data_IF_780930430172
#
_entry.id   IF_780930430172
#
_cell.length_a   1.000
_cell.length_b   1.000
_cell.length_c   1.000
_cell.angle_alpha   90.00
_cell.angle_beta   90.00
_cell.angle_gamma   90.00
#
_symmetry.space_group_name_H-M   'P 1'
#
loop_
_entity.id
_entity.type
_entity.pdbx_description
1 polymer ?
#
# COMPACT_ATOMS: atom_id res chain seq x y z
N UNK A 1 17.94 -10.15 2.42
CA UNK A 1 18.52 -8.68 3.14
C UNK A 1 17.36 -7.85 2.89
N UNK A 2 17.07 -7.05 3.37
CA UNK A 2 15.95 -5.82 4.02
C UNK A 2 16.66 -4.75 3.15
N UNK A 3 15.89 -3.78 2.53
CA UNK A 3 16.37 -3.14 1.67
C UNK A 3 15.53 -1.79 1.65
N UNK A 4 16.34 -0.37 2.28
CA UNK A 4 15.49 1.11 2.49
C UNK A 4 14.65 0.60 3.48
N UNK A 5 13.52 1.88 3.81
CA UNK A 5 12.90 2.31 4.66
C UNK A 5 13.55 2.24 6.10
N UNK A 6 14.90 2.51 6.38
CA UNK A 6 15.60 3.13 7.18
C UNK A 6 14.48 4.01 8.60
N UNK A 7 14.35 4.71 7.71
CA UNK A 7 13.68 5.92 8.53
C UNK A 7 12.30 5.41 8.88
N UNK A 8 11.43 4.67 8.65
CA UNK A 8 10.45 4.02 9.09
C UNK A 8 10.81 3.32 10.50
N UNK A 9 11.82 2.16 9.98
CA UNK A 9 12.02 1.31 11.24
C UNK A 9 12.54 1.72 12.20
N UNK A 10 13.40 2.98 11.80
CA UNK A 10 13.75 3.88 12.88
C UNK A 10 12.96 4.84 14.14
N UNK A 11 11.68 4.90 12.93
CA UNK A 11 10.48 5.31 14.08
C UNK A 11 9.73 4.36 14.38
N UNK A 12 9.77 3.29 14.14
CA UNK A 12 8.90 1.91 15.17
C UNK A 12 10.12 2.29 16.26
N UNK A 13 11.53 1.78 15.79
CA UNK A 13 12.09 1.42 17.27
C UNK A 13 12.59 2.81 18.08
N UNK A 14 12.51 3.83 17.78
CA UNK A 14 12.42 4.53 18.88
C UNK A 14 11.23 4.82 19.42
N UNK A 15 10.13 4.26 19.25
CA UNK A 15 9.04 4.07 19.52
C UNK A 15 8.88 2.80 20.60
N UNK A 16 9.56 1.73 19.58
CA UNK A 16 9.03 0.58 20.66
C UNK A 16 10.54 0.55 22.08
N UNK A 17 11.51 1.44 22.28
CA UNK A 17 12.25 1.03 22.75
C UNK A 17 11.77 2.33 24.19
N UNK A 18 10.86 3.24 23.90
CA UNK A 18 10.12 4.26 25.27
C UNK A 18 9.30 2.71 25.99
N UNK A 19 9.42 3.15 27.40
CA UNK A 19 8.11 2.38 27.92
C UNK A 19 6.75 3.41 27.58
N UNK A 20 5.89 2.14 28.18
CA UNK A 20 4.50 2.34 28.46
C UNK A 20 3.80 1.75 26.83
N UNK A 21 2.79 2.05 26.72
CA UNK A 21 2.12 2.46 25.45
C UNK A 21 2.35 3.08 24.74
N UNK A 22 2.28 2.21 23.26
CA UNK A 22 2.31 2.96 22.15
C UNK A 22 1.27 2.76 21.13
N UNK A 23 1.13 3.77 20.22
CA UNK A 23 0.34 3.16 19.11
C UNK A 23 0.74 3.45 17.51
N UNK A 24 0.87 3.08 16.73
CA UNK A 24 1.21 3.37 15.82
C UNK A 24 0.30 2.65 13.99
N UNK A 25 0.25 3.65 13.44
CA UNK A 25 -0.65 3.35 12.33
C UNK A 25 -0.08 3.21 10.89
N UNK A 26 0.43 2.30 10.09
CA UNK A 26 0.81 2.11 9.06
C UNK A 26 0.01 1.77 7.68
N UNK A 27 -0.16 2.59 7.16
CA UNK A 27 -1.00 2.99 5.86
C UNK A 27 -0.41 2.98 4.53
N UNK A 28 -0.48 2.58 3.25
CA UNK A 28 0.11 2.64 1.91
C UNK A 28 -0.88 1.91 1.00
N UNK A 29 -0.75 1.85 -0.11
CA UNK A 29 -0.92 0.78 -1.53
C UNK A 29 -0.66 -0.41 -1.24
N UNK A 30 -1.72 -1.38 -2.28
CA UNK A 30 -0.85 -2.56 -2.08
C UNK A 30 0.44 -2.59 -2.87
N UNK A 31 1.03 -3.65 -2.10
CA UNK A 31 2.24 -4.18 -3.13
C UNK A 31 4.00 -3.28 -2.56
N UNK A 32 3.46 -2.22 -1.81
CA UNK A 32 4.65 -1.52 -1.05
C UNK A 32 5.76 -1.82 -0.10
N UNK A 33 5.26 -3.20 0.51
CA UNK A 33 6.31 -3.27 1.43
C UNK A 33 5.83 -3.19 2.91
N UNK A 34 4.26 -2.72 3.25
CA UNK A 34 4.05 -3.07 4.77
C UNK A 34 4.15 -3.82 5.82
N UNK A 35 3.46 -5.28 5.39
CA UNK A 35 3.71 -6.16 5.98
C UNK A 35 5.65 -6.95 5.63
N UNK A 36 6.28 -6.80 4.98
CA UNK A 36 7.42 -6.78 5.03
C UNK A 36 7.84 -5.60 6.08
N UNK A 37 8.05 -4.39 6.14
CA UNK A 37 8.41 -3.57 6.95
C UNK A 37 8.30 -3.89 8.52
N UNK A 38 6.76 -3.97 8.37
CA UNK A 38 6.30 -4.88 9.84
C UNK A 38 7.43 -5.75 10.39
N UNK A 39 7.26 -6.99 9.72
CA UNK A 39 7.95 -8.16 9.62
C UNK A 39 9.42 -7.98 9.82
N UNK A 40 9.84 -7.10 9.49
CA UNK A 40 12.05 -6.65 9.55
C UNK A 40 11.35 -6.12 10.80
N UNK A 41 10.67 -5.69 11.12
CA UNK A 41 10.86 -4.38 12.58
C UNK A 41 10.37 -5.45 13.66
N UNK A 42 9.93 -6.92 13.75
CA UNK A 42 9.33 -7.31 15.01
C UNK A 42 10.27 -8.50 15.17
N UNK A 43 11.67 -8.16 13.99
CA UNK A 43 12.40 -9.90 13.74
C UNK A 43 13.16 -9.56 15.39
N UNK A 44 13.29 -10.56 16.06
CA UNK A 44 13.94 -10.77 17.64
C UNK A 44 12.91 -10.07 18.94
N UNK A 45 11.39 -9.87 18.33
CA UNK A 45 10.44 -8.78 19.22
C UNK A 45 9.37 -10.09 19.80
N UNK A 46 8.61 -9.78 20.84
CA UNK A 46 7.87 -10.80 21.06
C UNK A 46 6.58 -9.85 20.48
N UNK A 47 5.63 -10.90 19.61
CA UNK A 47 4.65 -9.99 18.79
C UNK A 47 3.85 -11.34 18.31
N UNK A 48 2.61 -11.06 18.38
CA UNK A 48 1.03 -11.47 18.10
C UNK A 48 0.90 -10.34 16.83
N UNK A 49 1.15 -11.21 15.71
CA UNK A 49 0.91 -10.65 14.15
C UNK A 49 -0.19 -11.42 13.92
N UNK A 50 -1.05 -10.89 13.40
CA UNK A 50 -2.72 -11.16 12.70
C UNK A 50 -2.85 -10.27 11.39
N UNK A 51 -3.30 -10.88 10.39
CA UNK A 51 -3.75 -10.68 9.07
C UNK A 51 -4.96 -10.80 8.81
N UNK A 52 -5.99 -9.88 8.97
CA UNK A 52 -7.21 -9.98 8.69
C UNK A 52 -7.43 -10.08 7.25
N UNK A 53 -8.91 -11.35 6.99
CA UNK A 53 -9.21 -11.21 5.86
C UNK A 53 -10.38 -11.27 5.25
N UNK A 54 -10.49 -11.40 4.56
CA UNK A 54 -12.28 -10.64 3.73
C UNK A 54 -13.40 -11.45 4.26
N UNK A 55 -13.24 -12.44 5.27
CA UNK A 55 -14.25 -13.30 5.93
C UNK A 55 -15.57 -12.35 7.26
N UNK A 56 -16.23 -13.21 7.46
CA UNK A 56 -16.99 -12.57 8.86
C UNK A 56 -16.77 -12.58 10.13
N UNK A 57 -17.20 -11.72 10.96
CA UNK A 57 -16.32 -10.94 12.23
C UNK A 57 -16.13 -12.25 13.13
N UNK A 58 -16.55 -13.44 13.02
CA UNK A 58 -16.67 -14.23 14.12
C UNK A 58 -15.48 -15.10 13.58
N UNK A 59 -14.88 -15.73 12.30
CA UNK A 59 -14.02 -16.06 11.57
C UNK A 59 -12.79 -15.26 11.67
N UNK A 60 -12.81 -14.43 11.42
CA UNK A 60 -11.72 -13.02 11.87
C UNK A 60 -11.46 -13.30 13.42
N UNK A 61 -12.08 -13.77 14.21
CA UNK A 61 -12.22 -13.33 15.52
C UNK A 61 -11.46 -14.68 15.99
N UNK A 62 -12.05 -15.73 15.45
CA UNK A 62 -11.21 -17.20 15.80
C UNK A 62 -9.92 -17.15 14.93
N UNK A 63 -9.40 -16.74 14.07
CA UNK A 63 -8.14 -15.98 13.80
C UNK A 63 -7.22 -15.78 14.17
N UNK A 64 -7.55 -15.10 14.79
CA UNK A 64 -7.31 -13.76 15.47
C UNK A 64 -6.50 -14.45 17.32
N UNK A 65 -7.59 -15.16 17.58
CA UNK A 65 -7.75 -15.84 18.58
C UNK A 65 -6.70 -16.66 18.87
N UNK A 66 -6.26 -17.71 17.93
CA UNK A 66 -5.56 -18.82 17.56
C UNK A 66 -4.10 -17.90 17.50
N UNK A 67 -4.01 -16.55 16.74
CA UNK A 67 -2.76 -15.96 16.96
C UNK A 67 -2.00 -15.83 18.39
N UNK A 68 -3.18 -15.58 19.14
CA UNK A 68 -3.16 -14.37 20.30
C UNK A 68 -3.15 -15.89 21.40
N UNK A 69 -3.35 -16.97 20.94
CA UNK A 69 -2.98 -18.38 21.89
C UNK A 69 -1.85 -18.70 21.73
N UNK A 70 -0.99 -19.00 20.62
CA UNK A 70 0.32 -19.38 20.01
C UNK A 70 1.34 -18.36 20.67
N UNK A 71 0.92 -17.25 20.49
CA UNK A 71 2.19 -16.54 21.48
C UNK A 71 2.12 -16.27 22.69
N UNK A 72 1.23 -16.32 23.48
CA UNK A 72 0.71 -16.05 25.03
C UNK A 72 0.78 -17.17 25.68
N UNK A 73 0.20 -18.03 25.45
CA UNK A 73 -0.27 -19.30 26.19
C UNK A 73 -0.38 -20.97 25.40
N UNK A 74 0.68 -21.15 24.36
CA UNK A 74 0.38 -22.18 23.59
C UNK A 74 -1.03 -23.88 23.94
N UNK A 75 -0.67 -24.00 25.71
CA UNK A 75 -1.36 -24.72 26.41
C UNK A 75 -2.78 -24.87 26.14
N UNK A 76 -3.32 -23.85 25.57
CA UNK A 76 -4.67 -23.47 25.44
C UNK A 76 -5.22 -23.34 23.85
N UNK A 77 -4.36 -23.70 22.90
CA UNK A 77 -4.69 -23.59 21.52
C UNK A 77 -5.85 -24.33 21.15
N UNK A 78 -6.65 -25.23 22.00
CA UNK A 78 -7.95 -25.51 21.44
C UNK A 78 -9.58 -24.68 22.20
N UNK A 79 -9.18 -23.48 22.95
CA UNK A 79 -9.88 -22.49 23.82
C UNK A 79 -10.05 -21.45 22.40
N UNK A 80 -11.82 -21.50 22.99
CA UNK A 80 -12.40 -20.42 22.34
C UNK A 80 -12.55 -19.27 22.50
N UNK A 81 -12.28 -17.96 22.14
CA UNK A 81 -13.30 -16.94 22.52
C UNK A 81 -14.65 -16.25 22.40
N UNK A 82 -15.60 -16.15 23.06
CA UNK A 82 -17.10 -15.64 22.34
C UNK A 82 -17.02 -14.18 22.39
N UNK A 83 -15.56 -13.53 22.30
CA UNK A 83 -15.73 -12.06 22.02
C UNK A 83 -14.88 -11.76 21.89
N UNK A 84 -14.28 -10.57 20.99
CA UNK A 84 -13.11 -9.94 21.01
C UNK A 84 -12.86 -9.17 22.54
N UNK A 85 -13.48 -8.97 23.08
CA UNK A 85 -13.52 -8.00 24.37
C UNK A 85 -12.57 -9.55 25.67
N UNK A 86 -12.97 -10.21 25.22
CA UNK A 86 -12.69 -11.64 25.81
C UNK A 86 -11.38 -11.89 25.54
N UNK A 87 -10.54 -12.02 23.84
CA UNK A 87 -9.64 -11.76 23.72
C UNK A 87 -8.30 -10.83 24.09
N UNK A 88 -8.97 -9.52 24.28
CA UNK A 88 -8.19 -8.33 24.65
C UNK A 88 -8.33 -8.27 26.42
N UNK A 89 -9.44 -9.05 26.91
CA UNK A 89 -9.33 -9.22 28.50
C UNK A 89 -7.39 -10.44 28.72
N UNK A 90 -7.79 -11.38 27.68
CA UNK A 90 -6.63 -12.50 28.40
C UNK A 90 -5.52 -11.94 27.77
N UNK A 91 -5.33 -10.92 26.48
CA UNK A 91 -4.49 -10.07 26.64
C UNK A 91 -3.78 -9.03 27.65
N UNK A 92 -4.72 -8.74 28.01
CA UNK A 92 -4.23 -7.34 29.33
C UNK A 92 -4.34 -8.31 30.92
N UNK A 93 -3.99 -9.70 30.67
CA UNK A 93 -3.74 -10.52 31.94
C UNK A 93 -2.26 -10.94 31.79
N UNK A 94 -1.86 -11.23 30.45
CA UNK A 94 -0.87 -11.63 29.70
C UNK A 94 0.21 -10.58 29.87
N UNK A 95 0.10 -9.14 29.84
CA UNK A 95 0.97 -7.82 29.73
C UNK A 95 1.51 -7.75 31.04
N UNK A 96 2.82 -8.39 31.32
CA UNK A 96 3.69 -8.14 32.01
C UNK A 96 4.68 -7.29 31.91
N UNK A 97 5.98 -7.16 32.38
CA UNK A 97 7.28 -6.40 32.37
C UNK A 97 7.51 -6.23 30.56
N UNK A 98 7.76 -6.97 29.86
CA UNK A 98 8.51 -7.64 28.62
C UNK A 98 7.04 -6.97 28.01
N UNK A 99 8.12 -6.18 26.87
CA UNK A 99 7.09 -4.97 25.53
C UNK A 99 6.14 -6.11 24.87
N UNK A 100 4.88 -5.94 24.51
CA UNK A 100 4.55 -6.88 23.93
C UNK A 100 4.30 -5.79 21.98
N UNK A 101 4.44 -6.32 21.23
CA UNK A 101 3.50 -5.90 20.16
C UNK A 101 2.36 -6.86 19.61
N UNK A 102 1.08 -5.30 19.37
CA UNK A 102 0.06 -6.05 18.64
C UNK A 102 -0.06 -5.44 17.32
N UNK A 103 -0.31 -6.66 16.46
CA UNK A 103 -0.19 -6.28 15.10
C UNK A 103 -1.36 -6.33 14.50
N UNK A 104 -2.21 -5.76 13.61
CA UNK A 104 -3.35 -5.62 12.90
C UNK A 104 -2.81 -5.39 11.48
N UNK A 105 -2.63 -6.26 10.56
CA UNK A 105 -2.71 -6.18 8.74
C UNK A 105 -3.76 -6.42 8.25
N UNK A 106 -4.00 -5.64 7.38
CA UNK A 106 -5.32 -5.62 6.81
C UNK A 106 -6.91 -5.29 7.60
N UNK A 107 -6.33 -4.50 8.78
CA UNK A 107 -7.61 -3.89 9.28
C UNK A 107 -8.67 -3.91 8.59
N UNK A 108 -8.69 -3.16 7.51
CA UNK A 108 -10.30 -2.70 6.94
C UNK A 108 -10.78 -3.83 6.58
N UNK A 109 -10.47 -4.96 6.33
CA UNK A 109 -11.27 -6.33 5.97
C UNK A 109 -11.96 -6.71 7.13
N UNK A 110 -11.09 -6.53 9.01
CA UNK A 110 -12.39 -6.82 9.86
C UNK A 110 -12.70 -5.52 10.18
N UNK A 111 -12.50 -4.47 10.23
CA UNK A 111 -13.27 -3.71 10.53
C UNK A 111 -14.86 -3.19 9.67
N UNK A 112 -14.82 -3.53 8.56
CA UNK A 112 -15.87 -3.23 7.34
C UNK A 112 -16.43 -4.35 7.58
N UNK A 113 -16.32 -5.74 8.52
CA UNK A 113 -17.16 -7.01 9.10
C UNK A 113 -17.46 -6.23 10.33
N UNK A 114 -16.72 -5.90 11.45
CA UNK A 114 -17.56 -5.81 12.93
C UNK A 114 -17.23 -3.88 13.29
N UNK A 115 -18.48 -3.15 13.00
CA UNK A 115 -18.23 -2.06 13.32
C UNK A 115 -17.92 -1.45 14.44
N UNK A 116 -18.03 -2.36 15.75
CA UNK A 116 -17.63 -2.24 17.33
C UNK A 116 -16.19 -2.54 17.25
N UNK A 117 -15.75 -2.71 16.41
CA UNK A 117 -14.23 -3.25 16.45
C UNK A 117 -13.45 -1.77 17.36
N UNK A 118 -13.36 -0.77 16.27
CA UNK A 118 -12.63 0.19 16.24
C UNK A 118 -12.79 0.89 18.18
N UNK A 119 -14.44 0.92 18.24
CA UNK A 119 -14.72 1.85 19.73
C UNK A 119 -14.36 0.75 20.82
N UNK A 120 -13.87 -0.89 20.49
CA UNK A 120 -13.74 -1.51 21.85
C UNK A 120 -12.39 -1.55 22.04
N UNK A 121 -11.47 -1.48 20.69
CA UNK A 121 -10.03 -1.35 20.86
C UNK A 121 -9.73 0.18 21.85
N UNK A 122 -10.48 1.03 21.31
CA UNK A 122 -10.69 2.79 22.07
C UNK A 122 -10.66 1.89 23.36
N UNK A 123 -11.66 1.89 23.94
CA UNK A 123 -11.44 1.20 25.53
C UNK A 123 -10.93 0.51 25.96
N UNK A 124 -10.13 0.00 25.32
CA UNK A 124 -8.87 -0.83 26.03
C UNK A 124 -8.01 -0.16 26.30
N UNK A 125 -7.63 0.44 25.11
CA UNK A 125 -6.78 1.50 25.10
C UNK A 125 -6.88 2.36 26.71
N UNK A 126 -7.73 3.11 26.53
CA UNK A 126 -8.10 4.03 27.77
C UNK A 126 -8.38 3.65 28.81
N UNK A 127 -8.39 2.23 29.08
CA UNK A 127 -9.18 1.83 30.00
C UNK A 127 -8.32 0.95 31.10
N UNK A 128 -7.20 0.06 29.96
CA UNK A 128 -6.57 -1.50 30.37
C UNK A 128 -4.85 -1.05 30.17
N UNK A 129 -5.12 -0.30 29.19
CA UNK A 129 -3.42 -0.77 28.25
C UNK A 129 -2.36 0.38 28.01
N UNK A 130 -2.93 2.02 28.27
CA UNK A 130 -1.94 3.44 28.75
C UNK A 130 -1.11 2.98 29.75
N UNK A 131 -1.17 2.32 30.80
CA UNK A 131 0.01 1.82 31.81
C UNK A 131 0.73 0.66 31.67
N UNK A 132 0.74 0.00 30.48
CA UNK A 132 1.25 -1.33 29.87
C UNK A 132 2.08 -1.07 28.78
N UNK A 133 3.04 -1.87 29.15
CA UNK A 133 4.21 -2.04 28.20
C UNK A 133 3.67 -2.60 26.64
N UNK A 134 2.98 -2.16 26.01
CA UNK A 134 2.28 -2.68 24.93
C UNK A 134 2.32 -1.59 23.53
N UNK A 135 2.62 -2.23 22.55
CA UNK A 135 2.83 -1.37 21.32
C UNK A 135 2.06 -2.13 20.10
N UNK A 136 0.83 -1.17 19.68
CA UNK A 136 -0.25 -1.50 18.85
C UNK A 136 0.14 -1.38 17.33
N UNK A 137 0.30 -2.01 16.61
CA UNK A 137 0.43 -1.81 15.19
C UNK A 137 -0.86 -1.96 14.39
N UNK A 138 -1.14 -0.71 13.41
CA UNK A 138 -2.33 -0.82 13.11
C UNK A 138 -2.23 -0.68 11.66
N UNK A 139 -2.16 -1.80 10.34
CA UNK A 139 -2.45 -1.68 9.37
C UNK A 139 -2.95 -1.73 8.06
N UNK A 140 -3.00 -1.07 6.64
CA UNK A 140 -4.23 -1.22 5.72
C UNK A 140 -3.52 -0.80 4.58
N UNK A 141 -4.21 -1.59 3.40
CA UNK A 141 -3.98 -1.15 2.36
C UNK A 141 -5.08 -0.68 1.66
N UNK A 142 -6.26 -0.50 2.25
CA UNK A 142 -7.48 0.76 1.42
C UNK A 142 -7.28 1.95 2.46
N UNK A 143 -6.54 3.09 1.75
CA UNK A 143 -6.05 4.17 2.10
C UNK A 143 -7.34 4.56 2.41
N UNK A 144 -8.13 5.21 1.62
CA UNK A 144 -9.57 5.75 2.18
C UNK A 144 -10.07 5.09 3.25
N UNK A 145 -10.16 3.87 3.47
CA UNK A 145 -11.18 3.37 4.93
C UNK A 145 -9.86 3.59 6.01
N UNK A 146 -8.61 4.00 5.63
CA UNK A 146 -7.79 4.09 6.58
C UNK A 146 -7.60 5.45 7.28
N UNK A 147 -7.65 6.22 5.89
CA UNK A 147 -7.74 8.18 6.16
C UNK A 147 -9.55 8.18 6.72
N UNK A 148 -10.31 7.24 6.50
CA UNK A 148 -11.53 8.59 6.36
C UNK A 148 -12.59 7.87 8.09
N UNK A 149 -11.93 5.94 8.22
CA UNK A 149 -12.04 5.46 9.67
C UNK A 149 -11.21 5.37 10.51
N UNK A 150 -9.71 5.51 10.51
CA UNK A 150 -9.13 4.93 11.23
C UNK A 150 -8.38 6.32 12.02
N UNK A 151 -8.06 7.34 10.67
CA UNK A 151 -7.62 8.49 11.03
C UNK A 151 -8.26 9.58 11.30
N UNK A 152 -9.33 9.68 10.97
CA UNK A 152 -10.27 10.84 11.12
C UNK A 152 -10.79 11.53 12.25
N UNK A 153 -11.47 12.37 12.51
CA UNK A 153 -11.22 13.06 13.45
C UNK A 153 -12.41 12.46 14.38
N UNK A 154 -13.32 11.89 13.68
CA UNK A 154 -14.85 10.77 13.96
C UNK A 154 -13.81 9.75 14.23
N UNK A 155 -12.92 9.06 14.06
CA UNK A 155 -12.82 7.75 14.90
C UNK A 155 -12.32 7.37 16.14
N UNK A 156 -12.67 6.63 16.77
CA UNK A 156 -12.50 6.07 18.28
C UNK A 156 -10.84 6.37 18.50
N UNK A 157 -10.23 5.89 17.51
CA UNK A 157 -8.64 6.31 17.60
C UNK A 157 -8.12 7.51 17.30
N UNK A 158 -8.82 8.38 17.27
CA UNK A 158 -8.56 9.50 16.81
C UNK A 158 -7.82 9.79 18.38
N UNK A 159 -6.39 11.04 18.46
CA UNK A 159 -5.87 11.26 19.60
C UNK A 159 -4.96 10.30 19.96
N UNK A 160 -4.89 8.71 19.57
CA UNK A 160 -4.71 7.94 20.99
C UNK A 160 -2.86 6.85 19.88
N UNK A 161 -3.09 7.56 18.76
CA UNK A 161 -1.45 7.49 17.92
C UNK A 161 -0.71 7.93 18.57
N UNK A 162 0.63 7.55 18.69
CA UNK A 162 1.93 7.75 18.55
C UNK A 162 2.55 8.46 17.01
N UNK A 163 2.41 7.76 16.55
CA UNK A 163 3.00 7.91 15.31
C UNK A 163 2.03 7.37 14.14
N UNK A 164 2.39 8.13 12.85
CA UNK A 164 1.67 7.75 11.41
C UNK A 164 2.36 7.32 10.63
N UNK A 165 2.19 6.57 9.87
CA UNK A 165 3.44 6.31 8.25
C UNK A 165 2.74 5.86 7.03
N UNK A 166 2.74 6.89 6.48
CA UNK A 166 2.11 6.40 5.15
C UNK A 166 3.37 6.05 4.55
N UNK A 167 3.15 5.20 4.05
CA UNK A 167 4.28 4.01 3.00
C UNK A 167 3.86 4.29 1.82
N UNK A 168 4.67 5.17 1.05
CA UNK A 168 5.08 5.19 -0.67
C UNK A 168 5.91 4.36 -0.98
N UNK A 169 5.49 4.28 -2.52
CA UNK A 169 6.67 3.89 -3.55
C UNK A 169 7.62 4.40 -2.96
N UNK A 170 9.13 3.58 -3.79
CA UNK A 170 9.92 4.09 -3.12
C UNK A 170 10.42 5.16 -4.21
N UNK A 171 11.37 6.05 -3.66
CA UNK A 171 12.34 7.23 -4.81
C UNK A 171 12.98 6.52 -5.55
N UNK A 172 13.86 7.08 -6.48
CA UNK A 172 15.06 6.83 -7.30
C UNK A 172 15.75 6.20 -6.26
N UNK A 173 16.30 6.80 -5.72
CA UNK A 173 17.52 6.54 -4.67
C UNK A 173 17.52 5.16 -3.52
N UNK A 174 16.13 5.04 -3.40
CA UNK A 174 15.86 3.90 -3.23
C UNK A 174 15.86 2.64 -3.64
N UNK A 175 15.18 2.97 -5.15
CA UNK A 175 14.80 1.90 -5.82
C UNK A 175 16.17 1.50 -6.44
N UNK A 176 17.22 2.21 -6.66
CA UNK A 176 18.55 1.65 -7.16
C UNK A 176 19.09 0.86 -6.29
N UNK A 177 18.77 1.02 -4.95
CA UNK A 177 19.64 -0.08 -4.07
C UNK A 177 19.39 -1.61 -3.94
N UNK A 178 17.94 -1.55 -5.02
CA UNK A 178 17.23 -3.25 -5.58
C UNK A 178 18.65 -3.73 -6.46
N UNK A 179 18.85 -2.53 -6.84
CA UNK A 179 20.05 -3.37 -8.31
C UNK A 179 21.30 -2.68 -8.49
N UNK A 180 22.23 -2.51 -6.99
CA UNK A 180 23.55 -2.02 -7.25
C UNK A 180 24.19 -2.07 -8.29
N UNK A 181 24.25 -3.24 -8.69
CA UNK A 181 25.34 -3.64 -9.93
C UNK A 181 25.20 -2.65 -11.44
N UNK A 182 24.01 -2.32 -11.61
CA UNK A 182 23.48 -1.39 -12.44
C UNK A 182 24.03 -0.16 -13.33
N UNK A 183 24.28 0.46 -13.98
CA UNK A 183 24.67 1.28 -14.54
C UNK A 183 23.58 2.69 -13.93
N UNK A 184 23.78 3.63 -13.77
CA UNK A 184 22.48 5.29 -13.46
C UNK A 184 21.57 4.83 -14.94
N UNK A 185 22.13 4.84 -15.60
CA UNK A 185 20.88 4.61 -16.90
C UNK A 185 19.44 3.76 -16.57
N UNK A 186 20.29 2.25 -16.09
CA UNK A 186 19.78 1.60 -16.03
C UNK A 186 18.74 1.18 -15.02
N UNK A 187 19.48 1.85 -13.93
CA UNK A 187 18.27 2.06 -12.07
C UNK A 187 17.72 3.02 -12.50
N UNK A 188 17.76 3.61 -13.48
CA UNK A 188 16.49 4.97 -13.54
C UNK A 188 15.53 4.16 -14.67
N UNK A 189 15.74 3.00 -15.64
CA UNK A 189 15.15 2.53 -16.25
C UNK A 189 14.05 1.31 -15.37
N UNK A 190 14.88 0.57 -14.53
CA UNK A 190 14.05 -0.06 -13.37
C UNK A 190 13.38 0.99 -12.54
N UNK A 191 13.60 2.40 -11.93
CA UNK A 191 12.63 2.52 -11.36
C UNK A 191 11.06 3.40 -12.63
N UNK A 192 11.31 3.63 -13.39
CA UNK A 192 10.73 4.10 -14.65
C UNK A 192 9.86 2.84 -14.85
N UNK A 193 9.94 1.69 -14.89
CA UNK A 193 9.11 0.41 -15.55
C UNK A 193 8.55 -0.15 -14.35
N UNK A 194 8.75 0.29 -12.82
CA UNK A 194 8.48 -0.76 -11.43
C UNK A 194 7.59 0.98 -11.06
N UNK A 195 8.10 1.91 -11.08
CA UNK A 195 7.15 3.41 -10.40
C UNK A 195 7.78 2.91 -9.00
N UNK A 196 8.74 2.70 -9.02
CA UNK A 196 9.07 2.55 -7.62
C UNK A 196 8.51 1.27 -6.42
N UNK A 197 7.52 0.55 -6.81
CA UNK A 197 7.04 -0.52 -6.10
C UNK A 197 7.54 -1.38 -5.46
N UNK A 198 8.14 -1.91 -4.47
CA UNK A 198 8.44 -2.88 -3.89
C UNK A 198 8.62 -3.80 -4.13
N UNK A 199 7.23 -4.51 -4.45
CA UNK A 199 6.70 -5.95 -4.75
C UNK A 199 7.99 -5.87 -6.48
N UNK A 200 7.97 -5.35 -7.46
CA UNK A 200 8.28 -5.08 -8.70
C UNK A 200 9.69 -4.92 -8.60
N UNK A 201 10.07 -3.94 -8.05
CA UNK A 201 11.88 -3.93 -7.59
C UNK A 201 12.27 -5.26 -7.41
N UNK A 202 11.34 -5.94 -6.41
CA UNK A 202 12.17 -7.30 -5.99
C UNK A 202 12.31 -8.30 -6.72
N UNK A 203 11.62 -8.35 -7.66
CA UNK A 203 11.49 -9.18 -8.78
C UNK A 203 12.28 -9.31 -9.62
N UNK A 204 13.01 -8.11 -9.42
CA UNK A 204 14.27 -7.82 -10.38
C UNK A 204 15.63 -8.56 -9.80
N UNK A 205 15.99 -9.41 -11.10
CA UNK A 205 17.41 -10.48 -10.49
C UNK A 205 18.56 -9.93 -11.21
N UNK A 206 19.31 -9.15 -10.18
CA UNK A 206 20.54 -8.30 -10.19
C UNK A 206 21.59 -9.00 -10.76
N UNK A 207 21.41 -10.28 -10.91
CA UNK A 207 22.25 -10.93 -11.74
C UNK A 207 22.73 -11.29 -13.07
N UNK A 208 21.50 -10.74 -13.86
CA UNK A 208 20.90 -10.56 -15.13
C UNK A 208 20.95 -9.36 -15.87
N UNK A 209 20.91 -9.33 -17.20
CA UNK A 209 21.09 -8.22 -17.49
C UNK A 209 19.47 -7.47 -17.11
N UNK A 210 19.23 -5.74 -17.83
CA UNK A 210 17.98 -5.19 -17.56
C UNK A 210 17.38 -5.71 -18.92
N UNK A 211 17.62 -6.16 -20.12
CA UNK A 211 17.10 -6.36 -21.41
C UNK A 211 16.07 -8.24 -20.70
N UNK A 212 17.17 -8.50 -20.14
CA UNK A 212 16.61 -10.47 -19.72
C UNK A 212 15.35 -10.32 -18.38
N UNK A 213 15.89 -9.18 -17.72
CA UNK A 213 14.73 -8.70 -16.92
C UNK A 213 13.32 -8.14 -17.33
N UNK A 214 13.66 -7.48 -18.07
CA UNK A 214 12.73 -6.89 -18.70
C UNK A 214 11.40 -7.81 -19.28
N UNK A 215 12.22 -9.00 -20.45
CA UNK A 215 11.88 -9.79 -21.67
C UNK A 215 10.89 -10.57 -20.28
N UNK A 216 11.63 -11.05 -19.52
CA UNK A 216 11.43 -11.98 -18.66
C UNK A 216 9.79 -11.83 -17.68
N UNK A 217 9.90 -10.67 -17.20
CA UNK A 217 8.85 -9.92 -16.09
C UNK A 217 7.57 -9.58 -16.94
N UNK A 218 7.94 -8.81 -18.21
CA UNK A 218 7.13 -7.95 -18.77
C UNK A 218 6.37 -8.47 -19.75
N UNK A 219 7.25 -9.03 -20.48
CA UNK A 219 7.31 -9.81 -22.24
C UNK A 219 6.90 -11.63 -22.45
N UNK A 220 6.86 -12.34 -21.33
CA UNK A 220 6.89 -13.31 -21.73
C UNK A 220 5.45 -13.91 -20.67
N UNK A 221 4.47 -14.59 -21.27
CA UNK A 221 3.61 -14.84 -20.85
C UNK A 221 3.11 -15.50 -19.61
N UNK A 222 4.33 -16.03 -18.95
CA UNK A 222 4.20 -16.65 -17.38
C UNK A 222 5.22 -15.53 -16.93
N UNK A 223 5.10 -14.03 -16.90
CA UNK A 223 6.00 -13.22 -16.37
C UNK A 223 4.74 -12.85 -15.51
N UNK A 224 5.30 -12.38 -14.65
CA UNK A 224 4.39 -11.70 -13.02
C UNK A 224 3.93 -10.38 -13.61
N UNK A 225 4.88 -9.68 -14.42
CA UNK A 225 4.12 -8.15 -14.49
C UNK A 225 3.41 -7.89 -15.95
N UNK A 226 3.47 -8.87 -16.67
CA UNK A 226 2.55 -9.44 -17.86
C UNK A 226 1.48 -9.17 -17.96
N UNK A 227 0.66 -9.72 -16.83
CA UNK A 227 -1.07 -9.42 -16.42
C UNK A 227 -0.98 -8.30 -15.48
N UNK A 228 -0.04 -7.98 -15.17
CA UNK A 228 -0.14 -7.69 -13.95
C UNK A 228 -0.71 -6.09 -13.70
N UNK A 229 -0.77 -4.77 -14.70
CA UNK A 229 -1.75 -3.99 -15.04
C UNK A 229 -3.45 -4.47 -15.41
N UNK A 230 -3.44 -5.59 -16.22
CA UNK A 230 -4.76 -5.80 -15.89
C UNK A 230 -5.72 -6.15 -14.75
N UNK A 231 -4.85 -6.83 -14.18
CA UNK A 231 -5.23 -7.42 -12.16
C UNK A 231 -5.41 -6.27 -11.67
N UNK A 232 -4.54 -5.49 -11.46
CA UNK A 232 -5.00 -4.51 -10.97
C UNK A 232 -5.94 -3.05 -11.29
N UNK A 233 -6.18 -3.31 -12.84
CA UNK A 233 -7.33 -2.52 -12.91
C UNK A 233 -8.32 -3.64 -12.64
N UNK A 234 -8.63 -4.78 -12.64
CA UNK A 234 -9.80 -5.44 -12.40
C UNK A 234 -10.41 -5.18 -11.03
N UNK A 235 -9.10 -5.23 -10.08
CA UNK A 235 -9.11 -5.57 -8.56
C UNK A 235 -9.89 -4.37 -8.20
N UNK A 236 -9.58 -3.49 -8.95
CA UNK A 236 -10.18 -1.91 -8.71
C UNK A 236 -11.53 -1.16 -9.30
N UNK A 237 -11.61 -1.85 -10.26
CA UNK A 237 -12.83 -1.33 -11.45
C UNK A 237 -13.73 -2.59 -11.44
N UNK A 238 -14.95 -2.09 -11.55
CA UNK A 238 -15.73 -2.82 -11.64
C UNK A 238 -15.68 -2.47 -13.68
N UNK A 239 -16.20 -1.61 -14.30
CA UNK A 239 -15.87 -1.87 -15.84
C UNK A 239 -14.47 -0.85 -16.15
N UNK A 240 -13.60 -2.02 -16.69
CA UNK A 240 -12.32 -2.32 -16.69
C UNK A 240 -12.27 -1.05 -18.54
N UNK A 241 -13.16 -1.56 -19.03
CA UNK A 241 -12.87 -1.42 -20.49
C UNK A 241 -13.34 0.92 -20.52
N UNK A 242 -14.28 1.03 -19.75
CA UNK A 242 -14.46 2.60 -19.36
C UNK A 242 -13.01 3.06 -19.23
N UNK A 243 -12.26 2.39 -18.27
CA UNK A 243 -10.75 3.00 -17.34
C UNK A 243 -9.83 2.98 -18.44
N UNK A 244 -9.79 1.56 -19.02
CA UNK A 244 -8.56 1.89 -20.33
C UNK A 244 -8.94 3.10 -21.40
N UNK A 245 -10.11 3.05 -21.56
CA UNK A 245 -9.92 4.29 -22.63
C UNK A 245 -9.89 5.46 -22.33
N UNK A 246 -10.21 5.81 -20.94
CA UNK A 246 -9.75 7.26 -20.10
C UNK A 246 -8.07 7.17 -19.80
N UNK A 247 -7.71 6.04 -20.19
CA UNK A 247 -6.58 6.22 -19.79
C UNK A 247 -5.29 6.28 -21.40
N UNK A 248 -6.13 5.90 -22.16
CA UNK A 248 -5.85 5.62 -23.51
C UNK A 248 -6.22 7.24 -24.06
N UNK A 249 -7.27 7.79 -23.77
CA UNK A 249 -7.80 9.54 -24.11
C UNK A 249 -6.14 10.73 -23.43
N UNK A 250 -5.80 10.11 -21.81
CA UNK A 250 -4.62 10.79 -21.57
C UNK A 250 -3.75 10.47 -21.96
N UNK A 251 -2.85 9.17 -22.48
CA UNK A 251 -2.03 8.50 -23.26
C UNK A 251 -2.23 9.64 -24.75
N UNK A 252 -2.84 10.07 -25.05
CA UNK A 252 -3.03 10.56 -26.36
C UNK A 252 -3.16 12.47 -26.23
N UNK A 253 -2.75 12.41 -24.77
CA UNK A 253 -2.91 14.24 -24.41
C UNK A 253 -4.25 14.67 -24.14
N UNK A 254 -5.41 13.73 -24.40
CA UNK A 254 -6.13 14.56 -23.95
C UNK A 254 -6.89 14.93 -22.06
N UNK A 255 -6.45 15.47 -21.63
CA UNK A 255 -5.79 16.00 -20.09
C UNK A 255 -6.69 16.67 -19.38
N UNK A 256 -8.26 17.23 -20.01
CA UNK A 256 -9.04 17.60 -19.11
C UNK A 256 -10.05 16.80 -18.77
N UNK A 257 -11.08 16.71 -17.98
CA UNK A 257 -12.10 16.05 -17.20
C UNK A 257 -13.13 16.20 -18.65
N UNK A 258 -13.56 17.26 -18.78
CA UNK A 258 -15.07 17.46 -19.70
C UNK A 258 -14.21 17.40 -21.49
N UNK A 259 -12.99 17.85 -21.88
CA UNK A 259 -12.60 16.85 -23.20
C UNK A 259 -12.76 15.22 -22.79
N UNK A 260 -12.19 14.33 -21.84
CA UNK A 260 -12.48 12.74 -21.86
C UNK A 260 -13.70 12.86 -21.80
N UNK A 261 -14.83 13.51 -21.03
CA UNK A 261 -15.96 13.11 -21.20
C UNK A 261 -16.63 13.18 -22.55
N UNK A 262 -16.14 14.11 -23.48
CA UNK A 262 -16.76 14.53 -24.69
C UNK A 262 -16.44 12.84 -25.39
N UNK A 263 -14.99 13.39 -25.24
CA UNK A 263 -14.74 11.69 -26.33
C UNK A 263 -15.49 10.78 -26.43
N UNK A 264 -15.47 10.12 -24.98
CA UNK A 264 -15.74 9.07 -24.50
C UNK A 264 -17.30 8.84 -24.34
N UNK A 265 -17.92 10.08 -24.66
CA UNK A 265 -19.14 10.30 -24.82
C UNK A 265 -20.06 10.00 -23.41
N UNK A 266 -19.25 9.92 -22.62
CA UNK A 266 -19.71 9.62 -21.09
C UNK A 266 -20.27 11.02 -20.43
N UNK A 267 -20.27 10.69 -19.11
CA UNK A 267 -20.51 11.76 -17.87
C UNK A 267 -19.51 12.34 -16.98
N UNK A 268 -19.20 13.64 -17.13
CA UNK A 268 -18.52 14.25 -16.57
C UNK A 268 -17.95 13.80 -15.31
N UNK A 269 -18.96 13.34 -14.46
CA UNK A 269 -19.21 12.58 -13.01
C UNK A 269 -18.52 11.56 -12.86
N UNK A 270 -18.94 10.74 -13.77
CA UNK A 270 -18.57 9.63 -14.04
C UNK A 270 -16.69 9.24 -14.67
N UNK A 271 -16.35 9.92 -15.25
CA UNK A 271 -15.15 10.07 -15.94
C UNK A 271 -14.14 11.05 -14.45
N UNK A 272 -15.17 11.66 -13.70
CA UNK A 272 -14.03 12.62 -12.44
C UNK A 272 -14.05 11.48 -11.26
N UNK A 273 -15.35 10.63 -11.17
CA UNK A 273 -15.30 9.50 -10.10
C UNK A 273 -14.10 8.49 -10.59
N UNK A 274 -13.42 8.00 -11.63
CA UNK A 274 -13.04 7.52 -12.57
C UNK A 274 -11.21 7.82 -12.09
N UNK A 275 -10.86 9.29 -12.57
CA UNK A 275 -9.92 9.89 -12.67
C UNK A 275 -9.56 9.90 -11.24
N UNK A 276 -10.15 10.40 -10.14
CA UNK A 276 -9.94 10.19 -8.72
C UNK A 276 -9.57 8.90 -7.82
N UNK A 277 -10.55 7.81 -8.86
CA UNK A 277 -10.05 6.66 -8.37
C UNK A 277 -8.24 6.10 -8.88
N UNK A 278 -8.25 6.08 -10.13
CA UNK A 278 -6.99 6.50 -10.98
C UNK A 278 -5.98 7.35 -10.29
N UNK A 279 -5.59 8.15 -9.62
CA UNK A 279 -5.16 9.32 -8.85
C UNK A 279 -5.02 8.73 -7.63
N UNK A 280 -5.84 7.75 -6.64
CA UNK A 280 -5.45 6.96 -5.65
C UNK A 280 -4.82 5.74 -5.59
N UNK A 281 -5.07 5.13 -6.82
CA UNK A 281 -4.22 3.95 -6.90
C UNK A 281 -3.19 4.61 -7.97
N UNK A 282 -2.75 5.50 -7.77
CA UNK A 282 -1.16 6.16 -8.58
C UNK A 282 -0.80 5.90 -10.26
N UNK A 283 -2.22 5.41 -10.66
CA UNK A 283 -2.11 5.31 -11.79
C UNK A 283 -1.49 6.76 -12.65
N UNK A 284 -2.20 7.67 -12.35
CA UNK A 284 -2.42 9.16 -12.98
C UNK A 284 -1.73 10.03 -12.00
N UNK A 285 -2.01 11.09 -12.14
CA UNK A 285 -1.60 12.52 -11.49
C UNK A 285 -2.31 13.69 -11.53
N UNK A 286 -2.93 14.51 -11.10
CA UNK A 286 -3.19 15.82 -11.37
C UNK A 286 -1.71 17.11 -11.38
N UNK A 287 -1.66 17.39 -12.69
CA UNK A 287 -0.42 18.56 -12.99
C UNK A 287 -1.21 19.80 -13.59
N UNK A 288 -0.65 20.63 -12.28
CA UNK A 288 -1.55 22.10 -11.68
C UNK A 288 -0.88 22.61 -13.04
N UNK A 289 -1.21 23.59 -13.49
CA UNK A 289 -0.19 25.00 -14.68
C UNK A 289 0.15 25.70 -13.71
N UNK A 290 1.67 25.83 -13.64
CA UNK A 290 2.70 26.63 -12.92
C UNK A 290 2.33 28.08 -12.85
N UNK A 291 2.06 28.45 -14.09
CA UNK A 291 1.46 29.75 -14.51
C UNK A 291 0.14 30.18 -13.63
N UNK A 292 -0.66 29.63 -13.24
CA UNK A 292 -1.57 29.94 -12.56
C UNK A 292 -2.51 28.63 -11.40
N UNK A 293 -1.47 28.49 -10.36
CA UNK A 293 -1.63 27.64 -9.68
C UNK A 293 -2.74 28.01 -8.18
N UNK A 294 -3.93 28.87 -8.39
CA UNK A 294 -5.25 29.13 -8.18
C UNK A 294 -6.39 28.49 -8.75
N UNK A 295 -6.18 28.33 -10.03
CA UNK A 295 -6.82 28.08 -11.24
C UNK A 295 -7.50 26.69 -10.96
N UNK A 296 -8.23 26.43 -10.60
CA UNK A 296 -8.85 25.06 -10.26
C UNK A 296 -9.57 24.57 -11.42
N UNK A 297 -9.69 25.56 -12.16
CA UNK A 297 -10.21 25.03 -14.16
C UNK A 297 -9.35 24.56 -14.87
N UNK A 298 -7.95 24.93 -14.83
CA UNK A 298 -6.56 24.27 -15.53
C UNK A 298 -6.07 23.33 -15.13
N UNK A 299 -6.40 22.20 -14.58
CA UNK A 299 -5.61 21.53 -14.21
C UNK A 299 -5.64 20.08 -15.64
N UNK A 300 -4.76 19.83 -15.90
CA UNK A 300 -4.24 19.11 -16.56
C UNK A 300 -3.82 17.18 -15.47
N UNK A 301 -4.25 16.03 -16.31
CA UNK A 301 -3.77 14.67 -16.03
C UNK A 301 -3.05 14.21 -16.55
N UNK A 302 -1.67 13.28 -16.00
CA UNK A 302 -0.91 12.63 -16.37
C UNK A 302 -0.81 11.54 -16.03
N UNK A 303 -0.36 10.61 -16.70
CA UNK A 303 0.04 9.01 -16.73
C UNK A 303 0.99 9.26 -15.76
N UNK A 304 1.59 8.52 -14.49
CA UNK A 304 2.28 8.40 -13.52
C UNK A 304 3.25 7.05 -13.70
N UNK A 305 2.37 5.68 -14.04
CA UNK A 305 3.21 4.70 -14.61
C UNK A 305 3.26 4.53 -16.06
N UNK A 306 5.24 4.82 -15.99
CA UNK A 306 5.47 4.38 -17.52
C UNK A 306 4.92 3.38 -17.71
N UNK A 307 4.28 2.17 -17.55
CA UNK A 307 4.06 1.33 -17.94
C UNK A 307 2.54 0.77 -18.73
N UNK A 308 1.87 1.94 -18.38
CA UNK A 308 0.57 1.85 -18.74
C UNK A 308 0.54 2.94 -20.20
N UNK A 309 1.64 3.29 -20.29
CA UNK A 309 1.83 3.89 -21.23
C UNK A 309 2.25 2.64 -22.64
N UNK A 310 3.19 1.66 -22.28
CA UNK A 310 3.55 0.62 -23.40
C UNK A 310 2.56 -0.43 -23.00
N UNK A 311 1.40 -0.82 -22.10
CA UNK A 311 0.90 -1.99 -21.81
C UNK A 311 -0.73 -2.18 -22.21
N UNK A 312 -0.99 -0.51 -22.34
CA UNK A 312 -2.79 -1.32 -23.29
C UNK A 312 -3.02 -0.47 -24.52
N UNK A 313 -1.72 0.17 -25.92
CA UNK A 313 -2.12 0.79 -26.82
C UNK A 313 -1.40 0.17 -28.20
N UNK A 314 -0.02 -0.66 -27.41
CA UNK A 314 1.08 -1.05 -28.23
C UNK A 314 1.29 -2.53 -28.53
N UNK A 315 0.42 -2.96 -27.97
CA UNK A 315 0.97 -4.66 -28.05
C UNK A 315 1.37 -5.18 -29.75
N UNK A 316 0.22 -4.81 -30.17
CA UNK A 316 0.65 -5.01 -31.99
C UNK A 316 1.19 -3.90 -32.30
N UNK A 317 1.87 -2.78 -31.87
CA UNK A 317 2.32 -1.95 -33.35
C UNK A 317 3.95 -1.33 -32.59
N UNK A 318 4.60 -1.70 -31.15
CA UNK A 318 5.67 -1.69 -30.73
C UNK A 318 6.80 -2.53 -31.06
N UNK A 319 6.60 -3.34 -32.11
CA UNK A 319 7.47 -3.94 -32.94
C UNK A 319 8.92 -3.20 -33.62
N UNK A 320 8.61 -1.53 -33.55
CA UNK A 320 8.73 -1.03 -34.66
C UNK A 320 9.70 0.38 -34.10
N UNK A 321 9.34 1.00 -32.62
CA UNK A 321 9.65 2.41 -32.48
C UNK A 321 10.38 2.35 -30.73
N UNK A 322 11.22 1.28 -30.21
CA UNK A 322 11.48 1.50 -29.21
C UNK A 322 13.04 2.16 -29.76
N UNK A 323 13.03 3.52 -29.47
CA UNK A 323 14.19 4.49 -28.81
C UNK A 323 14.08 5.13 -27.62
N UNK A 324 14.53 4.22 -26.65
CA UNK A 324 14.55 4.82 -25.21
C UNK A 324 15.48 6.06 -24.70
N UNK A 325 15.85 6.48 -25.46
CA UNK A 325 16.64 8.09 -25.42
C UNK A 325 15.61 8.72 -25.18
N UNK A 326 14.65 9.04 -26.06
CA UNK A 326 13.81 9.95 -25.76
C UNK A 326 12.89 10.02 -24.37
N UNK A 327 12.87 8.71 -23.46
CA UNK A 327 12.16 8.77 -22.72
C UNK A 327 13.05 9.26 -21.29
N UNK A 328 14.22 8.29 -21.75
CA UNK A 328 15.41 8.63 -20.91
C UNK A 328 15.98 10.25 -20.44
N UNK A 329 15.86 10.71 -21.62
CA UNK A 329 16.35 12.40 -21.48
C UNK A 329 15.04 13.51 -21.06
N UNK A 330 13.93 12.61 -20.66
CA UNK A 330 12.93 13.68 -20.14
C UNK A 330 12.57 13.12 -18.52
N UNK A 331 13.11 11.88 -18.20
CA UNK A 331 13.63 11.95 -16.67
C UNK A 331 14.97 12.37 -16.23
N UNK A 332 16.05 12.45 -17.08
CA UNK A 332 16.89 13.26 -16.12
C UNK A 332 17.03 14.56 -16.47
N UNK A 333 16.20 15.46 -16.78
CA UNK A 333 15.93 16.92 -16.63
C UNK A 333 15.02 17.25 -15.82
#
# INVERSE_FOLDING_TARGET
>A
MFIARERELKSLQDLYDKNGFAMTVIYGRRRIGKSTLINEFIKDKTAIFYTATKVGKERNLELFSSQVLSILDPSLEDVSFPSIESIFNFISKKLGNHKLILVIDELPYWAEKDEALLSILQKYIDTKWLDKNLMIILCGSALSFMENKVLSEKSPLFGRRNSQIKLEAFNYKEAALFVPNYSSEEKAICYGITGGVAKYLAMIDNTRSLDENIKRLFFHTDGYLYDETRNLLTQEFSDVTLINTIIEQIAFGTNTVNAIAQKIKENASTILYSLEKLIRIGLIEKKNCITEEKNKKKVSMSCVIICLNFGMSLFPKLQVLLRWDKVISTMIK
#
